data_IF_532187132621
#
_entry.id   IF_532187132621
#
_cell.length_a   1.000
_cell.length_b   1.000
_cell.length_c   1.000
_cell.angle_alpha   90.00
_cell.angle_beta   90.00
_cell.angle_gamma   90.00
#
_symmetry.space_group_name_H-M   'P 1'
#
loop_
_entity.id
_entity.type
_entity.pdbx_description
1 polymer ?
#
# COMPACT_ATOMS: atom_id res chain seq x y z
N UNK A 1 -9.87 -7.24 6.52
CA UNK A 1 -9.06 -8.04 5.24
C UNK A 1 -7.38 -7.26 5.87
N UNK A 2 -7.20 -6.79 6.37
CA UNK A 2 -5.65 -6.42 6.86
C UNK A 2 -5.16 -7.37 7.89
N UNK A 3 -6.13 -8.45 8.31
CA UNK A 3 -5.36 -9.05 9.71
C UNK A 3 -4.87 -10.09 8.76
N UNK A 4 -5.33 -10.89 8.02
CA UNK A 4 -4.17 -11.93 7.11
C UNK A 4 -2.43 -11.36 7.12
N UNK A 5 -2.49 -10.76 6.88
CA UNK A 5 -1.41 -9.64 7.05
C UNK A 5 -0.38 -8.83 8.09
N UNK A 6 -1.03 -8.77 8.99
CA UNK A 6 -0.73 -8.50 10.01
C UNK A 6 0.62 -8.96 10.57
N UNK A 7 0.21 -10.75 10.67
CA UNK A 7 1.04 -11.38 11.65
C UNK A 7 2.59 -11.75 10.62
N UNK A 8 2.36 -11.48 9.65
CA UNK A 8 3.16 -11.71 8.03
C UNK A 8 3.99 -10.52 8.11
N UNK A 9 4.25 -9.37 8.38
CA UNK A 9 4.86 -8.41 8.19
C UNK A 9 5.28 -7.70 9.18
N UNK A 10 6.79 -7.31 9.85
CA UNK A 10 7.36 -6.87 10.77
C UNK A 10 7.53 -5.47 10.54
N UNK A 11 7.24 -5.13 9.39
CA UNK A 11 7.42 -3.43 8.93
C UNK A 11 6.73 -3.42 7.67
N UNK A 12 6.34 -2.42 6.46
CA UNK A 12 6.39 -1.21 5.73
C UNK A 12 6.47 -0.07 5.51
N UNK A 13 7.15 0.13 4.35
CA UNK A 13 7.67 1.71 4.12
C UNK A 13 7.31 1.59 3.02
N UNK A 14 6.88 3.39 2.35
CA UNK A 14 6.72 4.22 1.17
C UNK A 14 8.18 4.00 -0.07
N UNK A 15 8.12 3.30 -1.13
CA UNK A 15 9.65 3.49 -1.87
C UNK A 15 9.18 4.16 -2.67
N UNK A 16 8.27 5.49 -3.12
CA UNK A 16 8.38 6.24 -3.70
C UNK A 16 7.09 7.26 -4.00
N UNK A 17 6.62 7.45 -5.33
CA UNK A 17 5.64 8.17 -5.55
C UNK A 17 4.05 7.31 -5.40
N UNK A 18 3.22 7.84 -5.10
CA UNK A 18 1.75 7.61 -4.63
C UNK A 18 0.69 7.94 -5.48
N UNK A 19 0.88 7.91 -7.07
CA UNK A 19 -0.12 8.57 -7.95
C UNK A 19 -1.46 8.21 -8.08
N UNK A 20 -2.42 9.18 -7.17
CA UNK A 20 -3.83 8.35 -7.50
C UNK A 20 -4.24 8.34 -9.24
N UNK A 21 -5.69 7.47 -8.78
CA UNK A 21 -6.55 7.17 -10.06
C UNK A 21 -7.05 8.30 -10.29
N UNK A 22 -6.91 8.60 -12.09
CA UNK A 22 -7.80 10.35 -12.29
C UNK A 22 -9.25 9.66 -12.40
N UNK A 23 -9.79 9.96 -11.67
CA UNK A 23 -11.44 9.26 -11.63
C UNK A 23 -12.29 10.43 -10.75
N UNK A 24 -13.07 10.87 -11.28
CA UNK A 24 -14.25 12.01 -10.31
C UNK A 24 -15.05 10.91 -10.01
N UNK A 25 -15.52 9.96 -9.72
CA UNK A 25 -16.33 8.86 -8.69
C UNK A 25 -15.56 8.25 -7.31
N UNK A 26 -14.23 7.63 -7.96
CA UNK A 26 -13.86 7.35 -6.69
C UNK A 26 -12.41 7.53 -6.55
N UNK A 27 -12.33 7.68 -5.37
CA UNK A 27 -10.87 8.13 -5.01
C UNK A 27 -10.20 6.90 -4.49
N UNK A 28 -9.19 6.67 -5.73
CA UNK A 28 -8.30 5.54 -5.39
C UNK A 28 -6.73 6.13 -5.34
N UNK A 29 -5.94 4.89 -4.83
CA UNK A 29 -4.45 4.60 -5.35
C UNK A 29 -4.21 4.23 -6.13
N UNK A 30 -3.66 4.23 -7.57
CA UNK A 30 -3.37 3.94 -8.81
C UNK A 30 -2.24 2.78 -8.59
N UNK A 31 -0.84 3.44 -8.05
CA UNK A 31 0.56 2.66 -7.26
C UNK A 31 0.30 2.93 -5.86
N UNK A 32 1.17 2.21 -4.71
CA UNK A 32 1.82 2.28 -3.88
C UNK A 32 2.62 1.15 -4.00
N UNK A 33 3.73 1.92 -4.29
CA UNK A 33 5.71 1.19 -4.17
C UNK A 33 5.47 1.22 -2.77
N UNK A 34 6.10 0.12 -2.07
CA UNK A 34 6.36 -0.25 -0.70
C UNK A 34 7.59 -1.19 -0.64
N UNK A 35 8.46 -0.70 0.35
CA UNK A 35 9.22 -1.89 0.89
C UNK A 35 8.92 -2.60 1.96
N UNK A 36 8.61 -3.83 2.31
CA UNK A 36 8.00 -5.29 3.36
C UNK A 36 9.16 -5.40 4.31
N UNK A 37 9.13 -5.62 5.26
CA UNK A 37 9.77 -6.72 6.32
C UNK A 37 8.91 -7.42 6.70
N UNK A 38 9.31 -8.49 6.70
CA UNK A 38 8.93 -10.27 6.76
C UNK A 38 9.28 -10.12 8.30
N UNK A 39 7.75 -11.25 8.82
CA UNK A 39 8.04 -11.25 10.57
C UNK A 39 9.38 -13.24 10.04
#
# INVERSE_FOLDING_TARGET
MSEELIPRLAGIRLAGDVPRVRCDFVNGIKRLPVEVTLA
#
